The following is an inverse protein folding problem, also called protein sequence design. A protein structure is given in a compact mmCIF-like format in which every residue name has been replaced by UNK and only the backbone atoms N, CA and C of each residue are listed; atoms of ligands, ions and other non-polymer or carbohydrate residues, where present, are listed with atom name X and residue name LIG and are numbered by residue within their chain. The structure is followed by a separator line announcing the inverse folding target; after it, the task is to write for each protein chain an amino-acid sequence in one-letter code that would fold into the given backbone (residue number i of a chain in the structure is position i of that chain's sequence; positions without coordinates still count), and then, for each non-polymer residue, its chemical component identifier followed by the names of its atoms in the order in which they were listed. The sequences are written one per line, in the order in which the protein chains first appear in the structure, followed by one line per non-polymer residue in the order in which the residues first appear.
data_IF_088212515409
#
_entry.id   IF_088212515409
#
_cell.length_a   1.000
_cell.length_b   1.000
_cell.length_c   1.000
_cell.angle_alpha   90.00
_cell.angle_beta   90.00
_cell.angle_gamma   90.00
#
_symmetry.space_group_name_H-M   'P 1'
#
loop_
_entity.id
_entity.type
_entity.pdbx_description
1 polymer ?
#
# COMPACT_ATOMS: atom_id res chain seq x y z
N UNK A 1 1.88 16.92 -18.73
CA UNK A 1 3.02 15.66 -18.33
C UNK A 1 2.25 14.04 -18.32
N UNK A 2 2.99 13.33 -18.01
CA UNK A 2 2.98 11.46 -18.36
C UNK A 2 2.70 11.68 -16.70
N UNK A 3 1.55 10.92 -16.48
CA UNK A 3 1.10 9.93 -15.38
C UNK A 3 0.73 8.61 -15.46
N UNK A 4 2.16 7.70 -14.77
CA UNK A 4 1.90 6.29 -14.76
C UNK A 4 1.37 5.71 -13.57
N UNK A 5 -0.32 4.36 -13.68
CA UNK A 5 -0.77 3.86 -12.70
C UNK A 5 -0.31 2.82 -12.87
N UNK A 6 -0.29 1.90 -11.58
CA UNK A 6 -0.18 0.89 -11.54
C UNK A 6 -1.37 0.31 -11.16
N UNK A 7 -2.06 -0.72 -11.91
CA UNK A 7 -3.56 -1.14 -11.02
C UNK A 7 -3.04 -2.29 -10.77
N UNK A 8 -3.40 -2.70 -9.44
CA UNK A 8 -3.28 -3.59 -8.35
C UNK A 8 -4.16 -4.28 -7.75
N UNK A 9 -4.51 -5.72 -7.27
CA UNK A 9 -5.58 -6.00 -6.42
C UNK A 9 -5.00 -5.21 -5.17
N UNK A 10 -6.06 -5.23 -4.01
CA UNK A 10 -5.95 -4.74 -2.52
C UNK A 10 -4.76 -5.44 -2.19
N UNK A 11 -5.18 -6.65 -2.15
CA UNK A 11 -3.92 -8.09 -1.26
C UNK A 11 -2.46 -7.66 -1.90
N UNK A 12 -2.74 -7.77 -3.01
CA UNK A 12 -1.28 -7.59 -3.67
C UNK A 12 -0.03 -6.30 -3.28
N UNK A 13 -1.59 -5.53 -3.11
CA UNK A 13 -0.64 -4.05 -2.88
C UNK A 13 -0.29 -4.25 -1.26
N UNK A 14 -0.93 -4.85 -0.52
CA UNK A 14 -0.88 -4.98 0.81
C UNK A 14 0.68 -6.09 1.10
N UNK A 15 0.58 -7.04 0.24
CA UNK A 15 1.26 -7.62 0.11
C UNK A 15 2.96 -6.92 -0.22
N UNK A 16 2.70 -6.20 -1.16
CA UNK A 16 4.03 -5.57 -1.95
C UNK A 16 4.95 -4.29 -0.53
N UNK A 17 3.67 -3.95 -0.24
CA UNK A 17 3.65 -3.09 0.60
C UNK A 17 4.81 -3.09 1.99
N UNK A 18 4.36 -4.41 2.48
CA UNK A 18 4.52 -5.35 3.80
C UNK A 18 6.08 -5.47 3.38
N UNK A 19 6.12 -6.43 1.94
CA UNK A 19 7.80 -6.52 1.62
C UNK A 19 8.88 -5.45 1.82
N UNK A 20 8.61 -4.49 2.22
CA UNK A 20 9.30 -2.90 1.78
C UNK A 20 9.52 -3.07 3.21
N UNK A 21 8.76 -2.61 3.78
CA UNK A 21 8.03 -1.76 5.45
C UNK A 21 8.39 -2.16 6.42
N UNK A 22 8.56 -4.06 6.49
CA UNK A 22 8.60 -4.60 7.80
C UNK A 22 10.03 -6.00 7.32
N UNK A 23 10.72 -6.33 8.06
CA UNK A 23 11.84 -7.15 8.16
C UNK A 23 10.72 -8.46 8.45
N UNK A 24 11.80 -9.28 7.67
CA UNK A 24 10.62 -10.49 7.50
C UNK A 24 11.09 -11.26 8.87
N UNK A 25 11.51 -11.36 9.77
CA UNK A 25 11.98 -11.60 11.53
C UNK A 25 11.10 -10.80 12.50
N UNK A 26 10.21 -10.29 12.39
CA UNK A 26 9.24 -9.87 13.04
C UNK A 26 8.29 -10.76 13.27
N UNK A 27 7.44 -10.59 14.23
CA UNK A 27 6.44 -11.49 14.96
C UNK A 27 5.33 -11.61 14.39
N UNK A 28 4.70 -12.41 13.64
CA UNK A 28 3.44 -12.69 13.08
C UNK A 28 2.49 -11.99 13.16
N UNK A 29 2.35 -11.60 14.22
CA UNK A 29 1.23 -10.92 14.86
C UNK A 29 1.52 -9.13 14.45
N UNK A 30 2.88 -9.27 14.23
CA UNK A 30 3.30 -7.51 13.95
C UNK A 30 2.80 -7.39 12.24
N UNK A 31 3.01 -8.38 11.71
CA UNK A 31 3.20 -8.31 10.16
C UNK A 31 1.72 -8.45 10.02
N UNK A 32 0.61 -8.79 10.70
CA UNK A 32 -0.82 -9.21 10.66
C UNK A 32 -1.38 -7.52 10.86
N UNK A 33 -1.00 -6.70 12.03
CA UNK A 33 -1.49 -5.50 12.32
C UNK A 33 -0.88 -4.69 11.16
N UNK A 34 0.24 -4.75 10.50
CA UNK A 34 0.41 -4.00 9.59
C UNK A 34 -0.16 -4.02 8.56
N UNK A 35 -0.63 -5.30 8.19
CA UNK A 35 -1.56 -5.55 7.00
C UNK A 35 -2.65 -4.84 7.16
N UNK A 36 -3.44 -4.71 8.25
CA UNK A 36 -4.91 -3.93 8.73
C UNK A 36 -4.34 -2.52 8.70
N UNK A 37 -3.12 -2.18 8.90
CA UNK A 37 -2.44 -0.63 9.02
C UNK A 37 -2.87 -0.34 7.37
N UNK A 38 -2.06 -1.10 6.50
CA UNK A 38 -2.18 -0.85 5.23
C UNK A 38 -3.14 -0.48 4.72
N UNK A 39 -3.95 -2.15 4.85
CA UNK A 39 -5.46 -1.96 4.21
C UNK A 39 -6.26 -1.07 4.37
N UNK A 40 -6.35 -0.37 5.73
CA UNK A 40 -7.65 0.83 6.53
C UNK A 40 -6.42 2.10 5.36
N UNK A 41 -4.97 2.20 5.01
CA UNK A 41 -4.77 3.49 4.69
C UNK A 41 -5.02 3.52 3.16
N UNK A 42 -4.67 2.43 3.20
CA UNK A 42 -5.12 2.73 1.00
C UNK A 42 -6.62 2.78 0.81
N UNK A 43 -7.82 2.17 1.63
CA UNK A 43 -9.02 2.29 1.18
C UNK A 43 -9.28 3.71 1.49
N UNK A 44 -8.85 4.06 2.95
CA UNK A 44 -8.96 5.58 3.45
C UNK A 44 -8.51 6.63 2.30
N UNK A 45 -7.31 6.57 1.61
CA UNK A 45 -6.77 7.16 0.52
C UNK A 45 -7.88 7.19 -0.60
N UNK A 46 -8.30 5.61 -1.54
CA UNK A 46 -8.97 5.55 -2.12
C UNK A 46 -9.97 6.36 -2.03
N UNK A 47 -10.63 6.57 -1.13
CA UNK A 47 -11.91 7.32 -0.73
C UNK A 47 -12.08 8.96 -0.62
N UNK A 48 -11.08 9.23 -0.16
CA UNK A 48 -10.47 10.73 -0.40
C UNK A 48 -9.93 10.87 -1.68
N UNK A 49 -9.46 10.12 -2.23
CA UNK A 49 -8.98 10.48 -3.95
C UNK A 49 -10.37 9.79 -5.04
N UNK A 50 -11.03 9.79 -4.71
CA UNK A 50 -11.66 9.38 -5.28
C UNK A 50 -12.05 9.79 -6.79
N UNK A 51 -11.56 11.50 -7.15
CA UNK A 51 -11.94 11.62 -8.55
C UNK A 51 -10.75 11.92 -8.77
N UNK A 52 -9.72 11.11 -8.42
CA UNK A 52 -8.15 11.42 -8.98
C UNK A 52 -8.06 9.85 -9.74
N UNK A 53 -7.29 9.62 -10.61
CA UNK A 53 -7.06 8.67 -11.88
C UNK A 53 -6.14 7.68 -10.62
N UNK A 54 -5.81 7.79 -9.08
CA UNK A 54 -5.14 6.89 -8.93
C UNK A 54 -5.34 7.19 -7.19
N UNK A 55 -5.08 5.84 -6.25
CA UNK A 55 -5.51 5.82 -5.02
C UNK A 55 -4.40 6.25 -3.98
N UNK A 56 -3.35 5.77 -4.65
CA UNK A 56 -2.13 5.68 -3.62
C UNK A 56 -1.01 5.94 -4.48
N UNK A 57 0.16 6.61 -3.90
CA UNK A 57 1.76 7.03 -4.32
C UNK A 57 2.71 5.99 -3.72
N UNK A 58 3.24 5.62 -4.68
CA UNK A 58 4.60 4.78 -4.35
C UNK A 58 6.00 4.97 -4.51
N UNK A 59 5.64 5.75 -2.33
CA UNK A 59 6.39 6.21 -2.20
C UNK A 59 6.58 6.67 -0.61
N UNK A 60 7.42 7.91 0.28
CA UNK A 60 7.27 8.29 1.43
C UNK A 60 5.90 9.53 1.80
N UNK A 61 5.18 10.02 0.95
CA UNK A 61 4.19 10.72 0.77
C UNK A 61 2.85 9.88 0.94
N UNK A 62 2.28 8.71 0.81
CA UNK A 62 2.02 7.44 1.33
C UNK A 62 2.50 6.48 1.68
N UNK A 63 2.59 5.48 0.89
CA UNK A 63 3.50 3.95 1.24
C UNK A 63 4.69 3.49 0.55
N UNK A 64 5.58 2.73 1.02
CA UNK A 64 6.48 2.19 0.42
C UNK A 64 6.42 1.02 -0.44
N UNK A 65 5.41 1.22 -1.50
CA UNK A 65 5.33 0.02 -2.11
C UNK A 65 5.95 -0.57 -3.49
N UNK A 66 6.50 -1.90 -2.96
CA UNK A 66 7.81 -2.63 -4.00
C UNK A 66 7.56 -2.76 -5.02
N UNK A 67 6.51 -3.25 -5.59
CA UNK A 67 6.12 -3.87 -6.07
C UNK A 67 5.12 -5.28 -6.19
N UNK A 68 4.45 -6.37 -6.97
CA UNK A 68 4.09 -7.50 -7.20
C UNK A 68 5.57 -8.67 -7.18
#
# INVERSE_FOLDING_TARGET
GLQVVNRVGLEDYVAGTLGREMYTHWERETLRAQAVVTRTYALHQRARRARKPFDVRAGTADQVYGGV
#
